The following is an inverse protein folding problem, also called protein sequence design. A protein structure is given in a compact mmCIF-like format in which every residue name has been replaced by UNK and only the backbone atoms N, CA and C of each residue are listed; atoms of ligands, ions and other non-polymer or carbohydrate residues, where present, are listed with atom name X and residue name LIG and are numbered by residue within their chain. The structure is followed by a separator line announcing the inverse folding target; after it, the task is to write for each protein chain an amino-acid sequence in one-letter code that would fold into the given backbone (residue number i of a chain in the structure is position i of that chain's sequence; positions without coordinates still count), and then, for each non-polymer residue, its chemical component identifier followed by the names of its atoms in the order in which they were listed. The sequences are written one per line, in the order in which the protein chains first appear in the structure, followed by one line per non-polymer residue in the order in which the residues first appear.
data_IF_681032051981
#
_entry.id   IF_681032051981
#
_cell.length_a   1.000
_cell.length_b   1.000
_cell.length_c   1.000
_cell.angle_alpha   90.00
_cell.angle_beta   90.00
_cell.angle_gamma   90.00
#
_symmetry.space_group_name_H-M   'P 1'
#
loop_
_entity.id
_entity.type
_entity.pdbx_description
1 polymer ?
#
# COMPACT_ATOMS: atom_id res chain seq x y z
N UNK A 1 -7.20 -50.61 -88.77
CA UNK A 1 -7.03 -49.54 -88.19
C UNK A 1 -8.34 -48.62 -87.62
N UNK A 2 -8.54 -49.26 -86.38
CA UNK A 2 -9.81 -47.97 -85.58
C UNK A 2 -9.01 -46.88 -85.04
N UNK A 3 -8.82 -45.90 -84.67
CA UNK A 3 -8.56 -44.33 -84.30
C UNK A 3 -9.66 -44.54 -83.23
N UNK A 4 -9.82 -44.52 -82.08
CA UNK A 4 -10.72 -44.45 -81.01
C UNK A 4 -10.38 -42.83 -80.47
N UNK A 5 -11.27 -41.81 -80.58
CA UNK A 5 -11.51 -40.48 -80.18
C UNK A 5 -11.86 -40.97 -78.57
N UNK A 6 -11.33 -39.98 -77.73
CA UNK A 6 -11.18 -39.89 -76.57
C UNK A 6 -12.45 -38.99 -76.03
N UNK A 7 -13.40 -39.40 -75.02
CA UNK A 7 -14.35 -38.44 -74.65
C UNK A 7 -14.38 -37.59 -73.78
N UNK A 8 -15.13 -36.34 -73.74
CA UNK A 8 -14.96 -35.34 -72.78
C UNK A 8 -15.15 -35.65 -71.47
N UNK A 9 -14.35 -35.02 -70.49
CA UNK A 9 -14.65 -35.17 -69.23
C UNK A 9 -15.90 -34.42 -68.67
N UNK A 10 -16.20 -33.84 -67.38
CA UNK A 10 -17.40 -33.75 -67.48
C UNK A 10 -16.84 -32.12 -66.75
N UNK A 11 -17.29 -31.30 -66.41
CA UNK A 11 -17.05 -29.68 -66.14
C UNK A 11 -17.27 -29.80 -64.75
N UNK A 12 -16.61 -29.21 -63.97
CA UNK A 12 -16.46 -29.00 -62.32
C UNK A 12 -17.00 -27.90 -62.53
N UNK A 13 -18.36 -27.69 -62.03
CA UNK A 13 -18.82 -26.44 -61.34
C UNK A 13 -18.16 -26.10 -60.47
N UNK A 14 -17.45 -24.84 -60.13
CA UNK A 14 -16.99 -23.94 -59.14
C UNK A 14 -18.45 -23.40 -58.21
N UNK A 15 -18.59 -24.09 -57.55
CA UNK A 15 -19.60 -23.23 -56.45
C UNK A 15 -18.90 -22.38 -55.74
N UNK A 16 -19.09 -21.34 -55.97
CA UNK A 16 -18.55 -20.02 -55.41
C UNK A 16 -19.23 -19.90 -53.78
N UNK A 17 -18.16 -20.02 -53.29
CA UNK A 17 -19.13 -20.33 -51.51
C UNK A 17 -18.76 -18.14 -51.56
N UNK A 18 -19.78 -17.84 -51.17
CA UNK A 18 -19.81 -16.44 -50.79
C UNK A 18 -19.43 -16.26 -49.42
N UNK A 19 -18.23 -15.58 -49.07
CA UNK A 19 -17.73 -15.25 -47.64
C UNK A 19 -18.88 -14.70 -46.84
N UNK A 20 -19.52 -14.36 -46.33
CA UNK A 20 -20.33 -13.59 -45.77
C UNK A 20 -19.04 -13.18 -44.77
N UNK A 21 -19.23 -11.71 -44.49
CA UNK A 21 -18.36 -11.06 -43.95
C UNK A 21 -19.00 -11.37 -42.17
N UNK A 22 -17.79 -12.10 -40.99
CA UNK A 22 -17.80 -11.90 -40.18
C UNK A 22 -18.51 -10.50 -39.52
N UNK A 23 -19.14 -10.53 -39.01
CA UNK A 23 -19.37 -9.75 -38.07
C UNK A 23 -18.70 -9.29 -36.41
N UNK A 24 -17.41 -8.91 -36.90
CA UNK A 24 -16.96 -8.72 -36.09
C UNK A 24 -17.67 -8.00 -34.62
N UNK A 25 -18.32 -8.56 -34.21
CA UNK A 25 -19.04 -7.85 -32.93
C UNK A 25 -18.06 -7.25 -31.78
N UNK A 26 -18.29 -5.94 -32.37
CA UNK A 26 -17.37 -4.86 -31.61
C UNK A 26 -18.12 -5.45 -30.29
N UNK A 27 -16.62 -5.87 -29.35
CA UNK A 27 -16.99 -5.79 -28.06
C UNK A 27 -17.54 -4.76 -27.07
N UNK A 28 -18.51 -4.46 -26.33
CA UNK A 28 -18.88 -3.30 -25.64
C UNK A 28 -17.64 -2.33 -25.27
N UNK A 29 -16.98 -1.63 -25.59
CA UNK A 29 -16.47 -0.63 -24.79
C UNK A 29 -16.77 -0.61 -23.30
N UNK A 30 -16.06 -1.23 -22.95
CA UNK A 30 -16.01 -1.28 -21.35
C UNK A 30 -15.97 0.24 -20.95
N UNK A 31 -17.26 1.05 -20.44
CA UNK A 31 -16.48 2.52 -20.33
C UNK A 31 -15.82 2.44 -19.30
N UNK A 32 -14.86 3.58 -19.36
CA UNK A 32 -13.87 3.69 -18.71
C UNK A 32 -14.71 4.10 -16.76
N UNK A 33 -13.92 3.40 -15.51
CA UNK A 33 -14.78 3.81 -14.79
C UNK A 33 -14.67 5.07 -14.15
N UNK A 34 -15.43 5.60 -13.40
CA UNK A 34 -15.63 6.85 -13.34
C UNK A 34 -14.45 7.37 -12.12
N UNK A 35 -14.28 8.64 -12.33
CA UNK A 35 -13.27 9.10 -11.93
C UNK A 35 -13.32 8.95 -10.42
N UNK A 36 -11.76 8.99 -9.52
CA UNK A 36 -11.95 9.00 -8.00
C UNK A 36 -12.75 9.84 -7.49
N UNK A 37 -13.31 9.58 -6.41
CA UNK A 37 -13.47 10.81 -5.70
C UNK A 37 -12.30 12.07 -5.02
N UNK A 38 -12.84 13.71 -5.00
CA UNK A 38 -11.39 14.20 -4.92
C UNK A 38 -11.54 13.70 -3.48
N UNK A 39 -10.08 13.68 -3.21
CA UNK A 39 -9.69 13.64 -1.84
C UNK A 39 -9.96 15.19 -1.06
N UNK A 40 -10.99 15.35 -0.13
CA UNK A 40 -10.80 16.49 0.53
C UNK A 40 -10.00 17.81 1.01
N UNK A 41 -9.16 16.80 1.28
CA UNK A 41 -7.27 17.27 1.45
C UNK A 41 -6.68 16.29 1.12
N UNK A 42 -6.13 16.33 0.40
CA UNK A 42 -4.58 15.73 0.15
C UNK A 42 -3.44 16.58 0.94
N UNK A 43 -2.99 15.78 2.39
CA UNK A 43 -1.40 16.64 2.97
C UNK A 43 -0.57 16.76 1.83
N UNK A 44 -0.53 18.02 1.84
CA UNK A 44 0.78 18.70 1.22
C UNK A 44 1.78 18.03 1.63
N UNK A 45 3.08 17.83 0.70
CA UNK A 45 4.19 17.63 1.41
C UNK A 45 4.73 18.72 2.40
N UNK A 46 4.29 19.69 2.87
CA UNK A 46 3.94 20.70 3.59
C UNK A 46 3.90 20.07 5.05
N UNK A 47 2.68 19.42 4.82
CA UNK A 47 2.44 18.22 6.01
C UNK A 47 3.58 17.29 6.73
N UNK A 48 3.51 17.09 5.80
CA UNK A 48 5.24 15.86 6.12
C UNK A 48 6.09 16.49 7.04
N UNK A 49 6.49 17.76 6.54
CA UNK A 49 7.62 18.41 7.05
C UNK A 49 7.13 19.21 8.12
N UNK A 50 5.62 19.75 8.60
CA UNK A 50 4.80 20.17 9.43
C UNK A 50 5.12 18.68 10.92
N UNK A 51 5.02 17.82 10.50
CA UNK A 51 5.02 16.32 10.99
C UNK A 51 6.65 16.30 11.76
N UNK A 52 7.75 16.23 10.89
CA UNK A 52 9.08 16.15 11.25
C UNK A 52 9.26 17.68 12.44
N UNK A 53 9.06 18.22 11.97
CA UNK A 53 8.99 19.84 13.11
C UNK A 53 8.15 19.45 14.18
N UNK A 54 7.14 18.99 14.07
CA UNK A 54 6.11 18.77 15.50
C UNK A 54 6.27 17.77 15.83
N UNK A 55 7.18 17.12 15.91
CA UNK A 55 7.72 15.85 16.66
C UNK A 55 9.24 16.49 17.39
N UNK A 56 10.25 16.99 16.43
CA UNK A 56 10.95 17.44 17.01
C UNK A 56 10.93 18.58 17.85
N UNK A 57 9.59 19.60 18.06
CA UNK A 57 9.26 20.54 19.08
C UNK A 57 8.74 20.16 20.05
N UNK A 58 9.23 20.01 21.49
CA UNK A 58 8.38 20.00 22.88
C UNK A 58 7.13 20.65 22.62
N UNK A 59 5.98 19.76 23.36
CA UNK A 59 4.81 20.57 23.69
C UNK A 59 5.16 21.70 24.85
N UNK A 60 4.21 23.05 24.97
CA UNK A 60 4.57 23.78 25.96
C UNK A 60 2.84 23.31 27.10
N UNK A 61 3.22 22.73 28.38
CA UNK A 61 2.12 22.47 29.26
C UNK A 61 1.70 20.98 29.37
N UNK A 62 1.92 20.93 30.55
CA UNK A 62 1.03 20.07 31.41
C UNK A 62 0.46 18.60 31.32
N UNK A 63 1.34 17.62 31.92
CA UNK A 63 0.70 16.54 31.90
C UNK A 63 2.01 15.83 31.91
N UNK A 64 1.98 14.40 33.43
CA UNK A 64 2.57 13.47 33.63
C UNK A 64 3.34 12.81 32.09
N UNK A 65 4.20 12.77 31.34
CA UNK A 65 4.54 12.22 30.29
C UNK A 65 6.43 12.54 30.90
N UNK A 66 7.05 11.55 31.01
CA UNK A 66 8.33 11.66 30.74
C UNK A 66 8.81 12.09 29.99
N UNK A 67 10.02 12.85 28.92
CA UNK A 67 10.51 12.93 27.32
C UNK A 67 10.54 11.48 27.26
N UNK A 68 10.41 11.21 26.15
CA UNK A 68 10.72 10.00 25.28
C UNK A 68 12.04 10.09 25.26
N UNK A 69 13.23 9.18 25.64
CA UNK A 69 14.43 9.26 25.51
C UNK A 69 14.73 8.99 24.18
N UNK A 70 13.67 9.05 23.22
CA UNK A 70 14.06 9.15 21.59
C UNK A 70 13.95 10.88 20.64
N UNK A 71 13.12 11.75 21.67
CA UNK A 71 12.91 12.89 21.06
C UNK A 71 13.26 14.13 21.72
N UNK A 72 14.24 14.25 21.67
CA UNK A 72 15.03 15.06 22.34
C UNK A 72 14.77 16.78 21.60
N UNK A 73 14.50 17.76 21.86
CA UNK A 73 13.74 19.27 21.41
C UNK A 73 15.48 19.79 20.97
N UNK A 74 15.36 20.11 19.63
CA UNK A 74 16.50 20.50 18.32
C UNK A 74 17.31 18.81 17.72
N UNK A 75 17.17 17.82 18.25
CA UNK A 75 17.52 16.41 17.72
C UNK A 75 16.86 16.34 16.36
N UNK A 76 17.55 16.03 15.12
CA UNK A 76 17.06 15.58 14.00
C UNK A 76 16.56 14.27 14.33
N UNK A 77 15.16 14.05 13.65
CA UNK A 77 14.74 13.08 13.81
C UNK A 77 14.97 12.07 13.00
N UNK A 78 15.37 10.80 13.83
CA UNK A 78 15.76 9.53 13.28
C UNK A 78 14.23 8.98 12.65
N UNK A 79 14.35 8.74 10.83
CA UNK A 79 13.69 8.26 10.66
C UNK A 79 14.20 6.77 9.75
N UNK A 80 13.85 5.85 9.67
CA UNK A 80 13.90 4.94 9.48
C UNK A 80 13.33 3.99 8.38
N UNK A 81 13.68 3.31 7.09
CA UNK A 81 13.18 2.43 6.27
C UNK A 81 11.80 1.44 7.35
N UNK A 82 10.94 1.17 6.90
CA UNK A 82 10.45 0.10 8.08
C UNK A 82 10.69 -1.17 7.58
N UNK A 83 11.13 -1.80 6.57
CA UNK A 83 11.69 -3.05 6.91
C UNK A 83 13.27 -3.27 6.92
N UNK A 84 14.05 -3.94 7.01
CA UNK A 84 15.74 -4.33 6.92
C UNK A 84 15.95 -4.37 5.78
N UNK A 85 15.00 -4.92 4.59
CA UNK A 85 15.84 -4.84 3.24
C UNK A 85 14.72 -3.44 2.39
N UNK A 86 15.19 -3.01 1.45
CA UNK A 86 14.56 -2.11 0.88
C UNK A 86 13.22 -2.80 -0.10
N UNK A 87 11.84 -2.95 -0.07
CA UNK A 87 10.93 -3.73 -0.67
C UNK A 87 11.41 -4.32 -2.58
N UNK A 88 10.83 -4.65 -2.87
CA UNK A 88 11.17 -5.94 -4.04
C UNK A 88 9.95 -4.94 -4.99
N UNK A 89 8.88 -4.30 -4.60
CA UNK A 89 7.44 -3.38 -5.26
C UNK A 89 6.86 -2.95 -4.37
N UNK A 90 6.42 -1.68 -4.69
CA UNK A 90 5.93 -0.79 -3.60
C UNK A 90 4.51 -0.66 -4.28
N UNK A 91 3.63 -0.77 -3.59
CA UNK A 91 1.85 -0.82 -4.26
C UNK A 91 1.64 0.63 -3.02
N UNK A 92 1.37 2.20 -4.26
CA UNK A 92 1.60 2.89 -3.75
C UNK A 92 -0.21 3.42 -2.46
N UNK A 93 0.24 4.42 -1.57
CA UNK A 93 -1.18 5.04 -1.25
C UNK A 93 -2.15 5.48 -2.47
N UNK A 94 -3.64 5.60 -2.01
CA UNK A 94 -4.09 6.29 -3.07
C UNK A 94 -5.95 5.28 -3.31
N UNK A 95 -6.51 6.11 -4.11
CA UNK A 95 -7.83 5.69 -4.70
C UNK A 95 -7.53 4.51 -5.71
N UNK A 96 -8.04 3.21 -5.49
CA UNK A 96 -8.14 2.09 -6.15
C UNK A 96 -9.71 1.57 -7.25
N UNK A 97 -9.42 1.92 -8.04
CA UNK A 97 -10.61 1.56 -8.73
C UNK A 97 -10.78 -0.22 -8.40
N UNK A 98 -12.02 -1.16 -7.97
CA UNK A 98 -12.43 -2.47 -7.63
C UNK A 98 -13.02 -3.21 -9.04
N UNK A 99 -12.64 -3.68 -10.00
CA UNK A 99 -13.85 -3.33 -11.21
C UNK A 99 -14.55 -4.89 -10.06
N UNK A 100 -14.29 -5.81 -9.51
CA UNK A 100 -15.41 -6.75 -9.20
C UNK A 100 -16.47 -6.33 -8.18
N UNK A 101 -16.11 -4.48 -7.70
CA UNK A 101 -16.98 -4.47 -6.76
C UNK A 101 -17.06 -2.98 -7.39
N UNK A 102 -17.36 -2.97 -8.39
CA UNK A 102 -17.70 -1.47 -9.28
C UNK A 102 -17.63 -0.04 -8.41
N UNK A 103 -16.58 -0.23 -7.36
CA UNK A 103 -16.08 0.77 -6.71
C UNK A 103 -14.74 1.21 -6.45
N UNK A 104 -14.69 2.47 -6.45
CA UNK A 104 -13.69 3.58 -5.84
C UNK A 104 -13.63 2.56 -4.70
N UNK A 105 -12.31 2.40 -4.47
CA UNK A 105 -11.31 2.29 -2.73
C UNK A 105 -10.30 2.78 -2.37
N UNK A 106 -10.21 3.62 -1.30
CA UNK A 106 -8.77 4.21 -0.98
C UNK A 106 -7.52 3.01 -0.28
N UNK A 107 -6.77 3.19 -1.17
CA UNK A 107 -6.09 2.32 -0.48
C UNK A 107 -4.98 3.32 0.93
N UNK A 108 -5.34 2.88 2.23
CA UNK A 108 -4.96 3.89 3.17
C UNK A 108 -3.46 3.99 3.89
N UNK A 109 -2.44 3.01 2.82
CA UNK A 109 -1.53 2.92 3.37
C UNK A 109 -0.32 2.69 1.91
N UNK A 110 0.86 1.98 2.31
CA UNK A 110 1.61 1.76 1.11
C UNK A 110 2.16 0.10 1.20
N UNK A 111 2.07 -0.63 0.52
CA UNK A 111 2.23 -1.89 0.64
C UNK A 111 3.43 -2.08 0.25
N UNK A 112 4.93 -2.67 0.77
CA UNK A 112 5.85 -2.94 0.91
C UNK A 112 6.09 -4.76 0.57
N UNK A 113 6.19 -4.77 -0.82
CA UNK A 113 6.67 -5.99 -0.84
C UNK A 113 7.94 -6.86 -0.83
N UNK A 114 7.57 -7.64 -0.01
CA UNK A 114 9.04 -8.56 0.49
C UNK A 114 8.57 -10.13 1.25
N UNK A 115 10.09 -10.85 1.48
CA UNK A 115 9.58 -12.30 1.42
C UNK A 115 8.94 -12.48 3.09
N UNK A 116 7.54 -13.56 3.51
CA UNK A 116 7.62 -13.50 4.62
C UNK A 116 9.17 -13.60 5.42
N UNK A 117 8.74 -13.51 6.88
CA UNK A 117 10.13 -13.48 7.80
C UNK A 117 11.12 -12.40 7.60
N UNK A 118 11.24 -11.20 7.17
CA UNK A 118 11.36 -10.42 6.97
C UNK A 118 11.16 -9.51 7.91
N UNK A 119 12.73 -8.81 8.48
CA UNK A 119 12.03 -7.95 9.65
C UNK A 119 11.50 -6.43 9.21
N UNK A 120 10.77 -6.26 10.28
CA UNK A 120 9.71 -5.30 10.35
C UNK A 120 10.89 -4.16 11.22
N UNK A 121 10.50 -2.86 11.26
CA UNK A 121 11.11 -2.18 11.64
C UNK A 121 10.32 -0.53 12.45
N UNK A 122 10.22 0.01 13.10
CA UNK A 122 9.70 1.13 13.47
C UNK A 122 10.16 2.43 12.99
N UNK A 123 9.15 2.74 11.82
CA UNK A 123 9.85 3.98 10.86
C UNK A 123 9.96 5.43 11.68
N UNK A 124 9.64 5.39 12.96
CA UNK A 124 9.75 6.82 13.81
C UNK A 124 9.94 5.70 15.64
N UNK A 125 10.54 7.15 16.46
CA UNK A 125 10.28 6.41 17.75
C UNK A 125 8.69 7.11 17.98
N UNK A 126 8.71 5.57 18.94
CA UNK A 126 7.19 5.63 19.47
C UNK A 126 7.10 4.74 20.53
N UNK A 127 5.71 4.07 20.99
CA UNK A 127 5.34 3.89 21.88
C UNK A 127 4.09 2.76 21.28
N UNK A 128 4.37 1.42 21.92
CA UNK A 128 3.13 0.34 20.99
C UNK A 128 2.38 1.31 21.67
N UNK A 129 0.94 1.38 20.79
CA UNK A 129 -0.48 1.36 21.45
C UNK A 129 -1.28 0.01 21.54
N UNK A 130 -0.80 -1.04 20.35
CA UNK A 130 -1.81 -1.88 20.02
C UNK A 130 -1.14 -2.90 19.46
N UNK A 131 -1.19 -4.34 19.87
CA UNK A 131 -1.11 -5.45 19.31
C UNK A 131 -2.23 -6.08 19.14
N UNK A 132 -2.82 -6.33 17.79
CA UNK A 132 -3.89 -8.06 17.79
C UNK A 132 -4.25 -7.46 16.39
N UNK A 133 -4.62 -8.97 16.07
CA UNK A 133 -6.00 -9.32 14.70
C UNK A 133 -7.13 -7.82 14.74
N UNK A 134 -6.52 -7.50 13.32
CA UNK A 134 -7.89 -6.50 12.86
C UNK A 134 -8.19 -7.15 11.29
N UNK A 135 -9.99 -6.73 11.61
CA UNK A 135 -10.03 -7.82 9.53
C UNK A 135 -9.90 -6.88 8.64
N UNK A 136 -9.31 -7.35 8.11
CA UNK A 136 -8.47 -6.96 6.69
C UNK A 136 -7.44 -6.76 6.41
N UNK A 137 -6.43 -6.42 8.16
CA UNK A 137 -5.52 -5.89 7.97
C UNK A 137 -4.59 -7.51 9.26
N UNK A 138 -5.49 -8.12 9.36
CA UNK A 138 -4.42 -9.38 9.93
C UNK A 138 -3.59 -8.68 11.25
N UNK A 139 -2.71 -9.12 11.57
CA UNK A 139 -1.63 -8.90 12.86
C UNK A 139 -1.01 -8.02 12.69
N UNK A 140 -1.92 -7.35 13.56
CA UNK A 140 -1.32 -5.57 13.24
C UNK A 140 -0.16 -4.86 14.29
N UNK A 141 0.49 -4.18 14.57
CA UNK A 141 1.12 -3.02 14.82
C UNK A 141 0.67 -1.87 14.99
N UNK A 142 0.48 -0.82 15.86
CA UNK A 142 0.63 0.29 15.65
C UNK A 142 0.90 1.46 16.86
N UNK A 143 1.85 1.85 16.56
CA UNK A 143 2.95 3.11 17.18
C UNK A 143 1.71 4.27 17.55
N UNK A 144 2.31 4.81 18.53
CA UNK A 144 2.02 6.38 18.73
C UNK A 144 2.82 7.35 19.04
N UNK A 145 2.88 8.12 18.31
CA UNK A 145 4.47 9.10 18.29
C UNK A 145 4.14 10.25 18.79
N UNK A 146 3.47 10.49 19.39
CA UNK A 146 2.59 11.61 20.65
C UNK A 146 1.96 12.85 19.24
N UNK A 147 1.61 13.43 19.88
CA UNK A 147 0.74 14.47 19.15
C UNK A 147 -0.16 14.25 18.44
N UNK A 148 -0.61 13.17 18.46
CA UNK A 148 -1.85 13.02 17.65
C UNK A 148 -1.50 11.70 16.62
N UNK A 149 0.05 11.44 16.03
CA UNK A 149 0.65 10.75 15.22
C UNK A 149 0.97 9.96 15.41
N UNK A 150 0.43 8.98 14.27
CA UNK A 150 0.54 7.08 14.93
C UNK A 150 1.44 6.62 13.30
N UNK A 151 1.83 5.67 13.61
CA UNK A 151 2.22 4.68 12.58
C UNK A 151 2.10 3.09 12.64
N UNK A 152 1.08 2.58 11.39
CA UNK A 152 0.40 1.14 11.73
C UNK A 152 1.26 0.57 10.76
N UNK A 153 1.09 -1.04 11.37
CA UNK A 153 1.84 -2.06 10.30
C UNK A 153 1.60 -3.32 10.67
N UNK A 154 0.86 -3.89 9.29
CA UNK A 154 -0.01 -4.87 9.02
C UNK A 154 0.27 -6.08 8.26
N UNK A 155 -0.15 -6.88 8.40
CA UNK A 155 -0.47 -8.14 7.86
C UNK A 155 1.02 -8.99 8.00
N UNK A 156 1.21 -8.94 9.47
CA UNK A 156 2.51 -9.41 10.06
C UNK A 156 2.45 -10.90 10.05
N UNK A 157 3.32 -11.61 9.97
CA UNK A 157 3.79 -13.13 10.55
C UNK A 157 3.41 -12.89 12.01
N UNK A 158 4.42 -12.28 12.75
CA UNK A 158 3.99 -12.37 14.40
C UNK A 158 4.47 -10.71 14.71
N UNK A 159 4.41 -10.57 16.06
CA UNK A 159 4.36 -9.39 16.98
C UNK A 159 5.77 -9.23 17.73
N UNK A 160 7.18 -9.09 17.98
CA UNK A 160 8.18 -9.26 18.77
C UNK A 160 7.57 -7.66 19.73
N UNK A 161 6.52 -7.45 20.22
CA UNK A 161 6.51 -6.31 21.01
C UNK A 161 5.11 -6.72 21.33
N UNK A 162 4.79 -5.64 22.74
CA UNK A 162 4.14 -5.82 23.72
C UNK A 162 3.64 -4.51 23.62
N UNK A 163 1.80 -4.05 23.88
CA UNK A 163 1.63 -2.70 24.35
C UNK A 163 2.27 -2.10 25.28
N UNK A 164 2.55 -0.77 25.08
CA UNK A 164 3.40 0.00 26.24
C UNK A 164 4.84 -0.33 25.93
N UNK A 165 5.04 -0.74 25.06
CA UNK A 165 6.79 -0.62 24.79
C UNK A 165 6.99 0.04 24.22
N UNK A 166 8.19 0.75 24.42
CA UNK A 166 9.13 1.88 23.52
C UNK A 166 10.00 1.45 22.76
N UNK A 167 9.58 2.64 21.63
CA UNK A 167 10.88 1.91 20.41
C UNK A 167 11.20 3.05 20.00
N UNK A 168 12.49 3.19 19.41
CA UNK A 168 13.37 3.78 18.37
C UNK A 168 13.08 3.32 17.47
N UNK A 169 13.18 4.55 16.54
CA UNK A 169 13.19 4.17 15.07
C UNK A 169 14.42 3.32 14.70
N UNK A 170 14.00 2.06 13.63
CA UNK A 170 14.49 1.28 13.42
C UNK A 170 15.02 0.10 14.48
N UNK A 171 14.12 0.14 15.76
CA UNK A 171 14.11 -1.32 16.40
C UNK A 171 12.97 -2.26 16.13
N UNK A 172 13.16 -3.59 15.95
CA UNK A 172 12.65 -4.48 15.20
C UNK A 172 11.07 -4.31 16.13
N UNK A 173 10.19 -4.71 15.25
CA UNK A 173 8.46 -5.00 16.27
C UNK A 173 7.89 -5.97 15.39
N UNK A 174 8.42 -6.64 14.98
CA UNK A 174 7.83 -7.97 14.15
C UNK A 174 8.80 -8.64 12.83
N UNK A 175 7.89 -9.07 11.56
CA UNK A 175 8.08 -9.81 10.77
C UNK A 175 7.22 -9.65 9.83
N UNK A 176 7.36 -9.74 8.11
CA UNK A 176 6.78 -9.62 7.44
C UNK A 176 5.68 -10.80 7.05
N UNK A 177 4.70 -10.47 6.91
CA UNK A 177 3.79 -12.19 6.89
C UNK A 177 2.52 -11.83 5.78
N UNK A 178 1.64 -12.57 5.48
CA UNK A 178 0.54 -12.90 4.98
C UNK A 178 -1.10 -12.80 5.86
N UNK A 179 -1.05 -12.13 6.95
CA UNK A 179 -2.10 -12.13 7.62
C UNK A 179 -3.42 -11.54 7.40
N UNK A 180 -4.56 -11.34 7.30
CA UNK A 180 -5.92 -11.06 7.43
C UNK A 180 -5.94 -10.85 5.86
N UNK A 181 -6.33 -9.65 5.29
CA UNK A 181 -7.23 -10.00 3.68
C UNK A 181 -5.00 -9.93 2.62
N UNK A 182 -4.44 -10.69 2.82
CA UNK A 182 -2.88 -10.35 1.73
C UNK A 182 -3.38 -11.30 0.88
N UNK A 183 -3.03 -10.88 -0.49
CA UNK A 183 -2.83 -11.75 -1.50
C UNK A 183 -1.66 -12.55 -1.80
N UNK A 184 -0.36 -11.32 -1.12
CA UNK A 184 1.02 -12.21 -1.31
C UNK A 184 1.74 -11.67 -0.20
N UNK A 185 2.80 -12.33 0.72
CA UNK A 185 3.37 -11.45 1.49
C UNK A 185 4.11 -9.98 0.73
N UNK A 186 4.03 -9.16 2.17
CA UNK A 186 3.95 -7.82 2.27
C UNK A 186 3.77 -7.42 3.41
N UNK A 187 3.98 -6.40 3.83
CA UNK A 187 4.13 -4.73 5.06
C UNK A 187 3.40 -3.91 4.37
N UNK A 188 2.09 -4.01 5.02
CA UNK A 188 1.51 -2.71 4.76
C UNK A 188 1.59 -1.50 6.12
N UNK A 189 1.88 -0.45 5.39
CA UNK A 189 2.09 0.53 6.30
C UNK A 189 1.93 1.99 5.93
N UNK A 190 1.01 2.31 6.96
CA UNK A 190 0.28 3.64 7.18
C UNK A 190 0.74 4.44 8.12
N UNK A 191 0.69 6.03 8.00
CA UNK A 191 1.23 7.09 8.76
C UNK A 191 -0.59 7.57 8.89
N UNK A 192 -0.65 7.63 10.36
CA UNK A 192 -2.13 8.26 10.45
C UNK A 192 -1.72 9.69 11.56
N UNK A 193 -2.72 10.55 11.28
CA UNK A 193 -3.23 11.66 12.02
C UNK A 193 -4.18 11.72 13.24
N UNK A 194 -4.47 11.55 14.06
CA UNK A 194 -5.55 11.78 15.50
C UNK A 194 -6.16 13.06 15.45
N UNK A 195 -6.91 13.61 15.12
CA UNK A 195 -7.95 14.91 15.13
C UNK A 195 -8.69 14.74 15.80
N UNK A 196 -9.53 15.84 16.94
CA UNK A 196 -11.29 16.23 17.47
C UNK A 196 -12.28 15.44 16.68
N UNK A 197 -11.86 15.40 15.11
CA UNK A 197 -13.06 14.81 14.13
C UNK A 197 -12.70 13.65 13.70
N UNK A 198 -11.55 12.57 13.80
CA UNK A 198 -11.40 11.36 13.56
C UNK A 198 -10.09 10.88 13.28
N UNK A 199 -10.14 9.86 13.10
CA UNK A 199 -8.43 9.49 12.62
C UNK A 199 -7.98 9.33 10.75
N UNK A 200 -7.18 10.21 10.58
CA UNK A 200 -6.67 10.49 8.73
C UNK A 200 -5.63 9.20 8.54
N UNK A 201 -5.78 8.36 7.54
CA UNK A 201 -4.44 8.38 7.30
C UNK A 201 -3.65 9.39 6.22
N UNK A 202 -3.03 9.28 5.68
CA UNK A 202 -2.20 10.27 5.13
C UNK A 202 -1.10 9.49 4.44
N UNK A 203 -0.71 10.30 2.97
CA UNK A 203 0.04 9.38 1.79
C UNK A 203 1.69 9.43 3.12
N UNK A 204 2.01 8.25 2.99
CA UNK A 204 3.67 8.31 3.65
C UNK A 204 5.02 8.09 2.83
N UNK A 205 4.33 8.73 1.71
CA UNK A 205 5.72 7.74 0.39
C UNK A 205 6.61 8.69 0.36
N UNK A 206 6.47 9.60 0.49
CA UNK A 206 7.72 11.15 1.00
C UNK A 206 8.26 10.58 2.00
N UNK A 207 7.83 9.75 2.98
CA UNK A 207 9.02 9.98 4.21
C UNK A 207 9.55 8.31 3.91
N UNK A 208 8.91 7.70 3.52
CA UNK A 208 9.40 6.02 3.01
C UNK A 208 10.52 6.36 1.84
N UNK A 209 10.76 7.24 1.33
CA UNK A 209 11.25 7.92 0.44
C UNK A 209 12.77 8.48 0.88
N UNK A 210 12.34 9.38 1.92
CA UNK A 210 13.62 10.10 2.75
C UNK A 210 14.44 9.05 3.05
N UNK A 211 13.48 7.86 4.46
CA UNK A 211 13.89 6.91 4.89
C UNK A 211 14.84 5.85 3.89
N UNK A 212 14.48 5.23 2.73
CA UNK A 212 15.37 4.45 2.16
C UNK A 212 16.40 5.55 1.97
N UNK A 213 16.86 6.57 1.69
CA UNK A 213 18.15 7.27 1.45
C UNK A 213 18.69 7.54 2.68
N UNK A 214 18.42 7.30 3.78
CA UNK A 214 19.49 7.25 5.26
C UNK A 214 20.26 6.14 4.70
N UNK A 215 21.43 5.78 5.45
CA UNK A 215 22.65 5.13 5.52
C UNK A 215 22.49 3.96 6.98
#
# INVERSE_FOLDING_TARGET
MHRRQPSPLPGIALLGLLATPLDLHAQPETAAPPLPPRPSTLPSETQVGDLLLGLATPPGGHGHDQPDPGLRPGQPLHLRYPLAVLAQEVDPYGWRYSESRMAWRLHTGVDLIADAGTPVLAMLPGRVALVREIDGYGLTVLLDHGRGWQSLYAHLLNAGVAVGDRLRAGDPLGQVGQSGRASTPHLHVELRQRTPAGTMALDPTSLLHAAAQQP
#
